data_IF_853193636199
#
_entry.id   IF_853193636199
#
_cell.length_a   1.000
_cell.length_b   1.000
_cell.length_c   1.000
_cell.angle_alpha   90.00
_cell.angle_beta   90.00
_cell.angle_gamma   90.00
#
_symmetry.space_group_name_H-M   'P 1'
#
loop_
_entity.id
_entity.type
_entity.pdbx_description
1 polymer ?
#
# COMPACT_ATOMS: atom_id res chain seq x y z
N UNK A 1 4.75 10.55 -5.57
CA UNK A 1 4.55 10.89 -4.23
C UNK A 1 4.58 9.77 -3.45
N UNK A 2 5.59 10.23 -1.89
CA UNK A 2 6.68 9.07 -1.16
C UNK A 2 5.48 8.33 -0.57
N UNK A 3 5.60 6.81 -0.57
CA UNK A 3 4.90 6.47 0.82
C UNK A 3 5.22 6.53 2.05
N UNK A 4 4.21 6.56 3.20
CA UNK A 4 5.13 6.65 4.23
C UNK A 4 4.79 5.25 5.01
N UNK A 5 6.19 4.96 5.65
CA UNK A 5 6.13 3.53 6.19
C UNK A 5 5.54 3.52 7.73
N UNK A 6 4.76 2.46 8.09
CA UNK A 6 4.05 2.35 9.44
C UNK A 6 5.07 2.71 10.43
N UNK A 7 6.38 2.31 10.47
CA UNK A 7 7.19 2.44 11.20
C UNK A 7 7.69 4.28 11.72
N UNK A 8 7.94 5.07 10.67
CA UNK A 8 7.79 6.04 10.33
C UNK A 8 6.62 7.09 11.45
N UNK A 9 5.50 6.52 10.95
CA UNK A 9 4.56 7.23 11.33
C UNK A 9 4.56 7.04 13.02
N UNK A 10 4.68 5.49 14.07
CA UNK A 10 4.76 5.44 15.13
C UNK A 10 5.67 6.36 15.67
N UNK A 11 6.98 6.20 15.01
CA UNK A 11 8.55 7.04 15.63
C UNK A 11 7.76 8.52 15.40
N UNK A 12 6.86 9.06 14.16
CA UNK A 12 6.68 10.06 14.38
C UNK A 12 5.25 10.63 15.62
N UNK A 13 4.79 9.60 16.28
CA UNK A 13 3.61 10.06 16.86
C UNK A 13 4.50 10.15 18.12
N UNK A 14 5.60 8.84 18.72
CA UNK A 14 6.40 9.10 19.71
C UNK A 14 6.67 10.17 19.97
N UNK A 15 7.68 10.52 19.19
CA UNK A 15 8.58 12.12 19.11
C UNK A 15 7.74 13.27 19.22
N UNK A 16 6.70 13.21 18.64
CA UNK A 16 5.59 14.25 18.52
C UNK A 16 4.56 14.48 19.68
N UNK A 17 4.58 13.21 20.47
CA UNK A 17 4.32 13.17 22.04
C UNK A 17 5.10 13.72 23.14
N UNK A 18 6.88 12.89 22.79
CA UNK A 18 7.12 13.63 23.75
C UNK A 18 7.80 14.85 23.47
N UNK A 19 8.13 15.68 22.69
CA UNK A 19 8.36 16.93 22.56
C UNK A 19 7.34 17.74 23.09
N UNK A 20 5.49 17.47 22.70
CA UNK A 20 4.79 18.42 23.67
C UNK A 20 4.87 17.95 24.88
N UNK A 21 5.21 16.77 25.60
CA UNK A 21 5.52 16.76 27.28
C UNK A 21 6.49 17.55 27.41
N UNK A 22 7.42 17.57 26.87
CA UNK A 22 8.66 18.18 27.13
C UNK A 22 8.02 20.03 27.25
N UNK A 23 7.57 20.50 26.52
CA UNK A 23 6.68 21.76 26.50
C UNK A 23 6.13 21.97 27.46
N UNK A 24 5.06 21.26 27.57
CA UNK A 24 4.15 21.61 29.11
C UNK A 24 4.95 20.88 30.03
N UNK A 25 5.98 20.40 30.70
CA UNK A 25 6.79 20.58 31.87
C UNK A 25 7.59 21.73 31.85
N UNK A 26 8.18 22.42 30.51
CA UNK A 26 8.56 23.41 30.86
C UNK A 26 7.74 24.82 31.51
N UNK A 27 6.52 24.64 30.55
CA UNK A 27 5.61 25.86 31.02
C UNK A 27 5.13 25.67 31.90
N UNK A 28 4.46 24.37 32.76
CA UNK A 28 4.62 23.80 34.06
C UNK A 28 5.71 24.38 34.96
N UNK A 29 6.75 24.38 35.14
CA UNK A 29 7.99 24.97 35.43
C UNK A 29 8.08 26.30 35.58
N UNK A 30 8.02 27.04 34.10
CA UNK A 30 8.19 28.45 34.30
C UNK A 30 7.63 29.10 34.44
N UNK A 31 6.09 28.91 34.04
CA UNK A 31 4.76 29.67 33.65
C UNK A 31 4.01 29.41 34.84
N UNK A 32 3.69 28.78 35.54
CA UNK A 32 2.86 28.38 36.44
C UNK A 32 1.85 29.76 37.44
N UNK A 33 0.79 29.87 37.32
CA UNK A 33 0.05 30.85 37.61
C UNK A 33 -0.26 31.89 36.51
N UNK A 34 0.33 32.38 35.81
CA UNK A 34 0.48 33.07 34.80
C UNK A 34 -0.23 32.88 33.38
N UNK A 35 -1.03 33.60 32.76
CA UNK A 35 -1.71 33.47 31.42
C UNK A 35 -1.21 32.92 30.34
N UNK A 36 0.20 33.39 30.61
CA UNK A 36 1.41 32.66 29.37
C UNK A 36 1.43 31.04 29.57
N UNK A 37 1.03 30.41 30.59
CA UNK A 37 1.03 28.94 30.87
C UNK A 37 -0.12 28.28 29.56
N UNK A 38 -1.48 29.20 29.49
CA UNK A 38 -2.25 28.84 28.01
C UNK A 38 -1.35 29.00 26.99
N UNK A 39 -0.97 29.62 26.91
CA UNK A 39 0.28 29.75 25.54
C UNK A 39 1.02 28.58 25.06
N UNK A 40 1.75 28.16 26.17
CA UNK A 40 2.13 27.00 26.59
C UNK A 40 1.79 25.91 25.87
N UNK A 41 0.09 25.24 26.95
CA UNK A 41 -0.19 24.46 26.73
C UNK A 41 -1.03 24.16 25.09
N UNK A 42 -1.65 25.21 24.14
CA UNK A 42 -2.09 25.71 23.28
C UNK A 42 -0.94 24.84 21.81
N UNK A 43 0.78 25.57 22.35
CA UNK A 43 1.82 25.13 21.03
C UNK A 43 1.73 23.71 21.44
N UNK A 44 1.87 22.90 22.23
CA UNK A 44 2.14 21.98 22.88
C UNK A 44 1.37 20.91 22.50
N UNK A 45 -0.37 21.31 22.41
CA UNK A 45 -1.17 20.20 21.42
C UNK A 45 -0.77 20.69 20.01
N UNK A 46 -0.54 21.72 19.45
CA UNK A 46 -0.42 22.15 18.40
C UNK A 46 1.14 21.64 17.68
N UNK A 47 2.20 21.44 18.12
CA UNK A 47 3.04 21.02 17.94
C UNK A 47 3.12 18.59 17.62
N UNK A 48 2.11 18.64 18.98
CA UNK A 48 1.50 16.83 19.22
C UNK A 48 1.33 16.18 17.76
N UNK A 49 0.06 17.37 17.20
CA UNK A 49 -0.72 17.02 16.33
C UNK A 49 -0.59 17.29 15.12
N UNK A 50 0.25 18.40 15.10
CA UNK A 50 0.36 18.86 13.17
C UNK A 50 1.21 18.12 12.59
N UNK A 51 2.80 17.15 12.93
CA UNK A 51 3.51 16.64 11.96
C UNK A 51 2.94 14.67 11.82
N UNK A 52 2.37 14.44 12.90
CA UNK A 52 1.68 13.44 12.90
C UNK A 52 0.50 13.43 11.98
N UNK A 53 -0.26 14.16 11.58
CA UNK A 53 -1.19 14.24 10.74
C UNK A 53 -1.32 14.88 9.28
N UNK A 54 0.25 15.43 9.24
CA UNK A 54 0.94 15.96 7.59
C UNK A 54 1.12 14.86 7.27
N UNK A 55 1.74 13.86 7.97
CA UNK A 55 2.27 12.18 7.30
C UNK A 55 0.55 11.53 7.36
N UNK A 56 0.16 11.56 8.11
CA UNK A 56 -1.46 10.77 7.59
C UNK A 56 -2.01 10.74 6.00
N UNK A 57 -1.64 12.41 6.26
CA UNK A 57 -2.32 12.61 4.87
C UNK A 57 -1.79 12.90 3.72
N UNK A 58 -0.37 12.55 4.06
CA UNK A 58 0.30 12.26 2.42
C UNK A 58 0.29 10.44 2.05
N UNK A 59 0.02 9.98 3.10
CA UNK A 59 -0.44 8.66 2.98
C UNK A 59 -1.91 8.24 2.55
N UNK A 60 -2.46 8.72 3.05
CA UNK A 60 -3.93 8.75 2.72
C UNK A 60 -4.18 9.17 1.41
N UNK A 61 -3.55 10.42 0.88
CA UNK A 61 -3.39 10.68 -0.54
C UNK A 61 -2.44 10.04 -1.42
N UNK A 62 -1.62 9.32 -1.05
CA UNK A 62 -1.11 8.17 -2.18
C UNK A 62 -2.01 6.57 -2.07
N UNK A 63 -2.09 6.25 -1.20
CA UNK A 63 -3.29 4.88 -1.12
C UNK A 63 -4.73 5.52 -1.96
N UNK A 64 -5.11 7.33 -2.04
CA UNK A 64 -6.19 7.75 -2.35
C UNK A 64 -5.48 6.96 -4.33
N UNK A 65 -4.51 8.03 -4.59
CA UNK A 65 -4.16 7.58 -5.41
C UNK A 65 -3.96 6.50 -6.24
N UNK A 66 -3.41 5.57 -5.71
CA UNK A 66 -3.32 3.71 -6.11
C UNK A 66 -4.37 3.25 -6.43
N UNK A 67 -5.69 3.53 -5.46
CA UNK A 67 -6.90 3.05 -6.32
C UNK A 67 -7.48 3.46 -6.79
N UNK A 68 -7.64 4.91 -6.99
CA UNK A 68 -7.87 5.59 -8.51
C UNK A 68 -7.36 5.12 -9.72
N UNK A 69 -5.98 4.45 -9.99
CA UNK A 69 -5.51 3.82 -10.83
C UNK A 69 -5.36 2.26 -11.02
N UNK A 70 -6.18 1.70 -9.63
CA UNK A 70 -6.40 0.30 -9.82
C UNK A 70 -7.22 0.11 -10.85
N UNK A 71 -8.44 0.41 -11.33
CA UNK A 71 -9.44 0.14 -12.36
C UNK A 71 -8.47 0.13 -13.80
N UNK A 72 -7.60 1.25 -14.26
CA UNK A 72 -6.92 1.21 -15.21
C UNK A 72 -6.24 0.36 -15.74
N UNK A 73 -5.26 -0.32 -14.30
CA UNK A 73 -4.61 -1.51 -14.16
C UNK A 73 -5.29 -2.76 -14.67
N UNK A 74 -6.46 -3.19 -14.02
CA UNK A 74 -6.93 -4.55 -14.90
C UNK A 74 -7.92 -4.01 -15.79
N UNK A 75 -8.16 -3.33 -16.76
CA UNK A 75 -8.46 -2.96 -17.63
C UNK A 75 -6.85 -3.47 -18.70
N UNK A 76 -6.01 -2.56 -18.38
CA UNK A 76 -5.17 -3.37 -19.19
C UNK A 76 -4.78 -4.46 -18.91
N UNK A 77 -4.73 -5.43 -17.81
CA UNK A 77 -4.69 -6.53 -17.55
C UNK A 77 -5.71 -7.47 -18.80
N UNK A 78 -7.19 -6.89 -18.98
CA UNK A 78 -7.61 -7.53 -19.54
C UNK A 78 -7.56 -7.55 -20.87
N UNK A 79 -7.76 -6.40 -21.28
CA UNK A 79 -6.95 -6.32 -22.62
C UNK A 79 -5.84 -7.21 -23.19
N UNK A 80 -4.60 -7.05 -22.36
CA UNK A 80 -4.12 -7.96 -22.93
C UNK A 80 -4.21 -9.66 -22.81
N UNK A 81 -5.00 -9.84 -21.98
CA UNK A 81 -5.75 -11.31 -21.66
C UNK A 81 -6.24 -11.49 -22.72
N UNK A 82 -7.26 -10.78 -23.19
CA UNK A 82 -7.65 -10.84 -24.87
C UNK A 82 -7.25 -11.23 -26.15
N UNK A 83 -6.06 -10.38 -26.07
CA UNK A 83 -4.55 -10.98 -27.03
C UNK A 83 -3.97 -12.08 -26.70
N UNK A 84 -4.40 -13.33 -25.64
CA UNK A 84 -3.85 -14.34 -25.74
C UNK A 84 -2.52 -14.65 -24.50
N UNK A 85 -2.87 -13.32 -23.82
CA UNK A 85 -1.25 -12.92 -22.73
C UNK A 85 -1.80 -14.03 -21.83
N UNK A 86 -0.99 -14.80 -21.30
CA UNK A 86 -1.02 -15.81 -19.77
C UNK A 86 -1.06 -14.11 -19.04
N UNK A 87 -1.46 -14.64 -17.76
CA UNK A 87 -1.93 -13.22 -16.48
C UNK A 87 -0.09 -13.12 -16.28
N UNK A 88 0.81 -13.58 -15.88
CA UNK A 88 2.20 -13.59 -15.83
C UNK A 88 2.49 -12.20 -16.63
N UNK A 89 2.57 -12.34 -17.78
CA UNK A 89 2.92 -11.96 -19.10
C UNK A 89 1.81 -10.38 -18.98
N UNK A 90 0.50 -10.54 -19.03
CA UNK A 90 0.02 -9.44 -18.99
C UNK A 90 -0.09 -8.03 -18.05
N UNK A 91 0.77 -8.97 -16.68
CA UNK A 91 1.49 -8.02 -15.87
C UNK A 91 2.52 -7.48 -15.78
N UNK A 92 3.49 -8.24 -16.37
CA UNK A 92 4.45 -7.92 -16.60
C UNK A 92 4.35 -6.49 -17.97
N UNK A 93 4.04 -6.54 -18.86
CA UNK A 93 3.67 -5.88 -20.09
C UNK A 93 2.95 -4.64 -19.14
N UNK A 94 2.05 -4.65 -18.38
CA UNK A 94 1.22 -3.41 -17.37
C UNK A 94 1.88 -2.91 -16.44
N UNK A 95 3.17 -3.49 -16.01
CA UNK A 95 4.38 -3.30 -15.25
C UNK A 95 5.30 -1.89 -15.74
N UNK A 96 5.31 -2.05 -16.91
CA UNK A 96 5.89 -1.05 -18.09
C UNK A 96 5.05 0.20 -18.26
N UNK A 97 4.03 -0.21 -17.73
CA UNK A 97 2.91 1.57 -18.17
C UNK A 97 3.17 2.30 -16.92
N UNK A 98 2.42 3.92 -16.88
CA UNK A 98 2.33 4.61 -15.60
C UNK A 98 1.31 4.37 -15.48
N UNK A 99 0.66 4.19 -14.04
CA UNK A 99 -0.29 4.56 -12.94
C UNK A 99 0.18 5.54 -12.10
N UNK A 100 0.76 5.84 -12.22
CA UNK A 100 1.40 7.09 -10.89
C UNK A 100 1.86 6.41 -9.63
N UNK A 101 1.68 6.26 -8.27
CA UNK A 101 2.09 5.95 -7.63
C UNK A 101 2.09 4.35 -7.06
N UNK A 102 1.34 3.77 -8.10
CA UNK A 102 1.16 2.32 -8.18
C UNK A 102 1.97 1.45 -9.07
N UNK A 103 2.66 2.69 -10.03
CA UNK A 103 4.04 1.72 -10.46
C UNK A 103 4.57 1.37 -10.25
N UNK A 104 5.39 1.84 -9.50
CA UNK A 104 6.48 1.50 -7.88
C UNK A 104 6.23 0.38 -7.52
N UNK A 105 5.22 -0.15 -6.75
CA UNK A 105 4.79 -1.23 -6.86
C UNK A 105 4.58 -2.48 -7.71
N UNK A 106 4.06 -2.51 -8.61
CA UNK A 106 3.70 -3.05 -9.47
C UNK A 106 5.10 -3.42 -10.23
N UNK A 107 6.01 -2.46 -10.13
CA UNK A 107 7.55 -3.10 -10.57
C UNK A 107 7.88 -4.12 -9.93
N UNK A 108 7.95 -3.60 -8.37
CA UNK A 108 8.22 -4.41 -7.50
C UNK A 108 7.81 -5.84 -7.31
N UNK A 109 6.65 -5.95 -7.42
CA UNK A 109 6.14 -6.83 -7.89
C UNK A 109 6.22 -8.31 -9.33
N UNK A 110 6.71 -7.52 -10.32
CA UNK A 110 7.18 -7.96 -11.38
C UNK A 110 8.43 -8.57 -11.48
N UNK A 111 9.69 -7.57 -10.47
CA UNK A 111 10.72 -7.86 -10.11
C UNK A 111 11.06 -9.48 -9.61
N UNK A 112 9.91 -9.24 -8.10
CA UNK A 112 9.46 -10.98 -7.10
C UNK A 112 9.49 -11.94 -8.26
N UNK A 113 8.33 -11.62 -9.35
CA UNK A 113 7.69 -13.06 -10.10
C UNK A 113 9.26 -13.57 -11.06
N UNK A 114 10.28 -12.10 -11.70
CA UNK A 114 11.06 -12.66 -12.15
C UNK A 114 12.65 -12.86 -11.62
N UNK A 115 12.25 -13.14 -10.40
CA UNK A 115 13.60 -13.87 -8.71
C UNK A 115 12.80 -15.17 -8.73
N UNK A 116 11.67 -15.56 -9.60
CA UNK A 116 11.15 -17.01 -9.31
C UNK A 116 9.72 -17.41 -8.14
N UNK A 117 9.52 -16.00 -7.46
CA UNK A 117 8.27 -15.61 -6.89
C UNK A 117 7.23 -16.18 -6.95
N UNK A 118 6.38 -17.46 -6.74
CA UNK A 118 5.09 -17.47 -7.66
C UNK A 118 4.07 -16.02 -7.95
N UNK A 119 3.39 -16.46 -8.71
CA UNK A 119 2.42 -15.35 -8.43
C UNK A 119 1.51 -14.94 -7.92
N UNK A 120 1.00 -15.49 -6.95
CA UNK A 120 0.58 -15.49 -6.16
C UNK A 120 0.88 -15.13 -4.76
N UNK A 121 2.09 -15.44 -4.38
CA UNK A 121 3.30 -14.92 -3.93
C UNK A 121 3.58 -13.44 -3.44
N UNK A 122 3.81 -13.33 -4.79
CA UNK A 122 3.81 -11.89 -5.79
C UNK A 122 3.00 -10.64 -5.37
N UNK A 123 1.28 -11.21 -5.30
CA UNK A 123 0.29 -10.82 -5.34
C UNK A 123 -0.07 -10.19 -3.70
N UNK A 124 0.34 -11.27 -3.16
CA UNK A 124 -0.11 -11.07 -1.57
C UNK A 124 0.79 -10.27 -1.20
N UNK A 125 2.03 -10.33 -1.92
CA UNK A 125 3.03 -9.18 -1.36
C UNK A 125 2.69 -7.92 -1.56
N UNK A 126 2.42 -7.42 -2.95
CA UNK A 126 1.65 -6.48 -3.53
C UNK A 126 0.91 -6.06 -2.65
N UNK A 127 -0.23 -6.81 -2.28
CA UNK A 127 -1.36 -6.45 -1.03
C UNK A 127 -1.13 -5.87 -0.36
N UNK A 128 0.02 -6.72 0.28
CA UNK A 128 0.34 -6.21 2.31
C UNK A 128 1.19 -4.81 1.93
N UNK A 129 1.89 -4.84 0.86
CA UNK A 129 2.20 -3.08 0.23
C UNK A 129 1.73 -2.07 0.24
N UNK A 130 0.97 -2.20 -0.59
CA UNK A 130 -0.36 -1.35 -0.99
C UNK A 130 -0.90 -1.16 0.08
N UNK A 131 -1.36 -1.96 0.82
CA UNK A 131 -2.50 -1.68 1.83
C UNK A 131 -3.95 -1.09 2.46
N UNK A 132 -4.21 -1.06 0.79
CA UNK A 132 -5.72 -0.55 0.73
C UNK A 132 -6.72 -1.59 0.84
N UNK A 133 -7.98 -1.45 0.82
CA UNK A 133 -9.15 -2.22 1.12
C UNK A 133 -9.64 -2.52 -0.13
N UNK A 134 -9.39 -2.07 -1.42
CA UNK A 134 -9.89 -2.45 -2.53
C UNK A 134 -8.63 -3.44 -3.06
N UNK A 135 -7.49 -3.05 -3.19
CA UNK A 135 -6.57 -4.52 -3.17
C UNK A 135 -6.31 -5.38 -2.04
N UNK A 136 -6.95 -5.32 -1.22
CA UNK A 136 -7.12 -6.65 -0.45
C UNK A 136 -8.52 -7.44 -0.73
N UNK A 137 -9.34 -7.09 -1.36
CA UNK A 137 -10.45 -7.21 -2.17
C UNK A 137 -10.22 -8.43 -3.13
N UNK A 138 -9.82 -7.39 -4.26
CA UNK A 138 -9.00 -7.86 -5.82
C UNK A 138 -8.03 -8.59 -6.07
N UNK A 139 -7.49 -8.63 -5.18
CA UNK A 139 -6.43 -10.09 -4.85
C UNK A 139 -6.54 -11.43 -5.10
N UNK A 140 -6.88 -11.93 -3.83
CA UNK A 140 -7.53 -12.93 -3.85
C UNK A 140 -8.27 -13.35 -5.39
N UNK A 141 -9.13 -12.55 -5.45
CA UNK A 141 -9.87 -12.78 -6.76
C UNK A 141 -9.16 -13.02 -7.92
N UNK A 142 -7.97 -12.72 -8.11
CA UNK A 142 -7.29 -12.80 -9.30
C UNK A 142 -6.65 -13.82 -8.98
N UNK A 143 -6.05 -13.78 -7.95
CA UNK A 143 -5.43 -15.57 -7.48
C UNK A 143 -6.74 -16.81 -7.78
N UNK A 144 -7.82 -16.72 -7.73
CA UNK A 144 -8.64 -17.56 -7.83
C UNK A 144 -9.08 -17.59 -9.21
N UNK A 145 -9.39 -16.43 -9.82
CA UNK A 145 -9.48 -16.35 -11.47
C UNK A 145 -8.09 -17.25 -12.35
N UNK A 146 -7.08 -17.25 -11.61
CA UNK A 146 -5.76 -17.56 -12.15
C UNK A 146 -5.92 -19.17 -11.76
N UNK A 147 -6.17 -19.63 -10.63
CA UNK A 147 -6.24 -21.27 -10.47
C UNK A 147 -7.26 -21.63 -11.50
N UNK A 148 -8.54 -21.09 -11.81
CA UNK A 148 -9.94 -21.49 -12.34
C UNK A 148 -9.15 -21.70 -13.98
N UNK A 149 -8.30 -20.65 -14.44
CA UNK A 149 -7.83 -20.54 -15.93
C UNK A 149 -6.72 -21.53 -15.90
N UNK A 150 -6.09 -22.16 -14.77
CA UNK A 150 -4.55 -23.02 -15.21
C UNK A 150 -4.91 -24.44 -14.74
N UNK A 151 -6.30 -24.57 -14.23
CA UNK A 151 -6.09 -26.45 -13.31
C UNK A 151 -6.90 -27.07 -14.67
N UNK A 152 -7.75 -26.65 -15.63
CA UNK A 152 -8.27 -27.29 -16.81
C UNK A 152 -7.10 -28.45 -17.07
N UNK A 153 -5.80 -27.98 -17.48
CA UNK A 153 -5.08 -29.41 -17.36
C UNK A 153 -5.07 -30.15 -16.81
N UNK A 154 -4.68 -30.37 -15.14
CA UNK A 154 -4.70 -30.51 -14.11
C UNK A 154 -6.21 -31.58 -13.39
N UNK A 155 -7.23 -31.00 -13.58
CA UNK A 155 -8.85 -31.80 -14.10
C UNK A 155 -8.72 -32.64 -15.58
N UNK A 156 -7.77 -32.67 -16.17
CA UNK A 156 -7.86 -33.16 -17.53
C UNK A 156 -6.70 -34.38 -17.40
N UNK A 157 -5.68 -34.65 -16.62
CA UNK A 157 -4.42 -35.20 -16.81
C UNK A 157 -4.86 -36.80 -16.35
N UNK A 158 -5.84 -37.22 -15.18
CA UNK A 158 -6.36 -38.27 -15.14
C UNK A 158 -7.31 -38.57 -16.57
N UNK A 159 -7.70 -37.96 -17.19
CA UNK A 159 -9.08 -38.40 -18.27
C UNK A 159 -8.08 -39.39 -19.42
N UNK A 160 -6.63 -38.30 -19.82
CA UNK A 160 -5.48 -38.91 -20.72
C UNK A 160 -5.04 -40.39 -20.26
N UNK A 161 -5.21 -41.17 -18.91
CA UNK A 161 -4.74 -42.33 -18.59
C UNK A 161 -5.64 -43.45 -19.37
N UNK A 162 -7.09 -43.15 -19.37
CA UNK A 162 -7.73 -43.80 -19.68
C UNK A 162 -8.28 -43.90 -21.45
N UNK A 163 -7.47 -43.20 -21.55
CA UNK A 163 -7.00 -43.89 -23.46
C UNK A 163 -6.14 -44.59 -24.01
#
# INVERSE_FOLDING_TARGET
>A
MPKIGKRIKQITWVASAALAMTITILGFFAAWGTTVFDDFVFFAILVAFTPPTILNYIDYRWKKAVDEHLPDLFRSIVQAQETGMTLPRALEESAKRDYGPLTAELRKMNAQISWGMTLEEALVAFAKRVDTILVHRTVPLIIEANHSGGHVEKVFDPMGKFV
#
